data_IF_677811226649
#
_entry.id   IF_677811226649
#
_cell.length_a   1.000
_cell.length_b   1.000
_cell.length_c   1.000
_cell.angle_alpha   90.00
_cell.angle_beta   90.00
_cell.angle_gamma   90.00
#
_symmetry.space_group_name_H-M   'P 1'
#
loop_
_entity.id
_entity.type
_entity.pdbx_description
1 polymer ?
#
# COMPACT_ATOMS: atom_id res chain seq x y z
N UNK A 1 -10.16 -0.42 -2.65
CA UNK A 1 -8.94 -0.58 -2.68
C UNK A 1 -8.81 -0.75 -0.66
N UNK A 2 -8.64 -1.70 -0.47
CA UNK A 2 -8.30 -2.40 0.79
C UNK A 2 -7.44 -1.19 1.29
N UNK A 3 -8.16 -1.20 3.09
CA UNK A 3 -7.10 -0.46 4.21
C UNK A 3 -5.70 -1.02 4.84
N UNK A 4 -4.40 -0.92 4.21
CA UNK A 4 -3.11 -1.57 4.58
C UNK A 4 -2.21 -0.35 5.41
N UNK A 5 -2.78 0.55 5.43
CA UNK A 5 -2.11 1.54 6.20
C UNK A 5 -1.86 1.00 7.63
N UNK A 6 -0.59 1.14 8.51
CA UNK A 6 -0.06 0.81 9.11
C UNK A 6 0.67 -1.34 8.95
N UNK A 7 0.47 -1.24 7.76
CA UNK A 7 0.22 -2.76 7.87
C UNK A 7 2.51 -3.07 7.17
N UNK A 8 2.83 -4.04 7.37
CA UNK A 8 3.82 -4.45 6.87
C UNK A 8 3.89 -4.48 4.83
N UNK A 9 4.72 -4.36 4.59
CA UNK A 9 4.31 -3.96 2.82
C UNK A 9 3.77 -5.55 2.11
N UNK A 10 4.88 -6.69 3.08
CA UNK A 10 4.07 -8.28 2.22
C UNK A 10 2.78 -8.41 2.12
N UNK A 11 2.04 -7.64 3.73
CA UNK A 11 0.63 -8.13 3.79
C UNK A 11 0.14 -7.06 3.18
N UNK A 12 0.26 -5.85 3.37
CA UNK A 12 -0.62 -4.92 2.31
C UNK A 12 -0.56 -5.67 0.42
N UNK A 13 0.68 -6.20 0.10
CA UNK A 13 0.75 -7.00 -0.92
C UNK A 13 -0.49 -7.96 -1.38
N UNK A 14 -0.69 -8.57 -0.27
CA UNK A 14 -1.46 -9.73 -0.30
C UNK A 14 -2.96 -9.41 -0.44
N UNK A 15 -3.56 -8.51 0.74
CA UNK A 15 -4.71 -7.82 0.45
C UNK A 15 -5.24 -7.48 -1.04
N UNK A 16 -3.87 -6.23 -1.67
CA UNK A 16 -4.34 -5.77 -3.06
C UNK A 16 -4.55 -6.82 -3.73
N UNK A 17 -3.42 -7.86 -4.20
CA UNK A 17 -3.33 -9.03 -4.96
C UNK A 17 -4.83 -9.66 -4.75
N UNK A 18 -5.54 -10.16 -3.47
CA UNK A 18 -6.60 -10.47 -3.11
C UNK A 18 -7.36 -10.14 -4.00
N UNK A 19 -7.96 -8.97 -3.87
CA UNK A 19 -9.11 -8.01 -4.70
C UNK A 19 -8.24 -7.89 -6.04
N UNK A 20 -7.26 -8.55 -6.78
CA UNK A 20 -7.21 -8.09 -8.08
C UNK A 20 -6.19 -7.08 -8.46
N UNK A 21 -5.58 -6.34 -7.35
CA UNK A 21 -5.32 -5.01 -7.65
C UNK A 21 -3.66 -5.10 -7.67
N UNK A 22 -2.51 -4.07 -8.33
CA UNK A 22 -1.53 -4.68 -8.59
C UNK A 22 -0.89 -3.45 -7.14
N UNK A 23 0.12 -3.93 -6.59
CA UNK A 23 0.64 -3.14 -5.78
C UNK A 23 2.45 -2.51 -6.78
N UNK A 24 2.04 -0.72 -6.50
CA UNK A 24 3.41 -0.44 -6.38
C UNK A 24 4.56 0.59 -5.19
N UNK A 25 5.53 0.02 -5.15
CA UNK A 25 6.43 0.41 -3.70
C UNK A 25 7.59 1.39 -3.74
N UNK A 26 6.53 2.06 -3.21
CA UNK A 26 7.90 3.55 -2.66
C UNK A 26 8.35 3.71 -1.23
N UNK A 27 9.51 4.03 -1.50
CA UNK A 27 10.16 3.86 0.12
C UNK A 27 10.24 5.70 0.47
N UNK A 28 9.50 5.81 1.31
CA UNK A 28 9.49 7.31 2.03
C UNK A 28 10.46 7.51 3.35
N UNK A 29 11.62 8.32 3.01
CA UNK A 29 12.43 8.48 4.43
C UNK A 29 11.95 9.85 5.18
N UNK A 30 11.89 9.44 6.61
CA UNK A 30 11.64 10.60 7.10
C UNK A 30 10.18 10.64 7.78
N UNK A 31 9.52 9.38 7.98
CA UNK A 31 7.91 9.14 8.43
C UNK A 31 8.07 8.86 9.85
N UNK A 32 9.17 8.59 10.59
CA UNK A 32 9.54 8.53 12.09
C UNK A 32 8.71 6.48 12.27
N UNK A 33 8.75 6.00 11.29
CA UNK A 33 7.49 4.56 11.21
C UNK A 33 8.89 3.48 11.33
N UNK A 34 8.40 2.30 11.34
CA UNK A 34 9.68 1.33 11.70
C UNK A 34 9.61 1.15 9.99
N UNK A 35 11.09 0.88 9.43
CA UNK A 35 11.15 0.49 8.23
C UNK A 35 10.20 -1.03 7.19
N UNK A 36 9.56 -0.94 6.44
CA UNK A 36 8.76 -1.63 5.80
C UNK A 36 7.26 -1.93 6.12
N UNK A 37 6.98 -0.33 7.17
CA UNK A 37 6.00 -0.36 7.39
C UNK A 37 5.08 0.41 6.40
N UNK A 38 4.07 0.31 6.03
CA UNK A 38 3.30 1.29 5.06
C UNK A 38 2.62 2.87 5.90
N UNK A 39 2.84 3.58 4.93
CA UNK A 39 2.54 4.67 5.78
C UNK A 39 1.84 6.00 4.81
N UNK A 40 1.66 5.57 3.43
CA UNK A 40 0.37 6.06 2.83
C UNK A 40 0.22 4.73 1.37
N UNK A 41 -0.99 5.37 1.09
CA UNK A 41 -1.80 4.46 -0.27
C UNK A 41 -2.18 5.52 -0.98
N UNK A 42 -1.60 5.41 -2.57
CA UNK A 42 -2.49 5.98 -3.32
C UNK A 42 -2.90 5.00 -4.53
N UNK A 43 -3.65 5.39 -5.13
CA UNK A 43 -5.59 6.02 -4.36
C UNK A 43 -5.75 5.52 -2.72
N UNK A 44 -6.51 6.08 -2.28
CA UNK A 44 -6.53 6.20 -0.63
C UNK A 44 -7.63 5.05 -0.55
N UNK A 45 -7.39 4.15 0.25
CA UNK A 45 -8.23 3.31 1.49
C UNK A 45 -9.39 3.71 0.98
N UNK A 46 -10.25 2.76 0.30
CA UNK A 46 -11.90 2.39 0.21
C UNK A 46 -12.23 3.07 -1.05
N UNK A 47 -11.25 3.60 -1.79
CA UNK A 47 -11.42 4.02 -3.33
C UNK A 47 -11.61 3.07 -4.29
N UNK A 48 -12.57 3.09 -4.97
CA UNK A 48 -12.91 2.20 -6.41
C UNK A 48 -12.28 2.06 -7.17
N UNK A 49 -11.98 1.07 -7.52
CA UNK A 49 -10.68 1.41 -8.84
C UNK A 49 -10.89 0.15 -9.39
N UNK A 50 -10.81 0.20 -10.74
CA UNK A 50 -10.82 -1.15 -11.62
C UNK A 50 -9.78 -2.46 -11.29
N UNK A 51 -10.28 -4.00 -11.23
CA UNK A 51 -9.79 -4.80 -11.33
C UNK A 51 -7.99 -4.67 -12.21
N UNK A 52 -6.87 -4.98 -11.60
CA UNK A 52 -6.04 -4.37 -12.15
C UNK A 52 -5.44 -2.93 -12.39
N UNK A 53 -6.00 -2.42 -12.00
CA UNK A 53 -5.50 -0.63 -11.13
C UNK A 53 -3.95 -0.89 -10.44
N UNK A 54 -3.10 -0.15 -10.40
CA UNK A 54 -2.13 0.11 -9.87
C UNK A 54 -2.13 0.75 -8.81
N UNK A 55 -2.22 0.31 -6.73
CA UNK A 55 -2.22 1.38 -6.24
C UNK A 55 -0.64 1.27 -5.24
N UNK A 56 -0.37 2.63 -4.89
CA UNK A 56 1.04 2.99 -5.40
C UNK A 56 1.01 3.32 -3.56
N UNK A 57 2.18 2.07 -2.90
CA UNK A 57 2.06 2.04 -1.69
C UNK A 57 3.36 2.82 -0.92
N UNK A 58 3.65 3.76 -0.38
CA UNK A 58 4.60 4.27 0.34
C UNK A 58 5.47 3.57 1.41
N UNK A 59 6.61 3.61 1.85
CA UNK A 59 6.57 2.28 3.16
C UNK A 59 8.05 3.15 3.31
N UNK A 60 7.83 2.94 4.90
CA UNK A 60 8.60 3.80 5.69
C UNK A 60 9.62 2.88 5.34
N UNK A 61 11.15 3.97 4.65
CA UNK A 61 12.28 3.29 4.89
C UNK A 61 13.22 4.02 5.90
#
# INVERSE_FOLDING_TARGET
VPNVYGMPSSLAERELSAVGLLADYRSRTGTGQQPGTVVHVKPDAGTVVSRGSTVVLFIAA
#
